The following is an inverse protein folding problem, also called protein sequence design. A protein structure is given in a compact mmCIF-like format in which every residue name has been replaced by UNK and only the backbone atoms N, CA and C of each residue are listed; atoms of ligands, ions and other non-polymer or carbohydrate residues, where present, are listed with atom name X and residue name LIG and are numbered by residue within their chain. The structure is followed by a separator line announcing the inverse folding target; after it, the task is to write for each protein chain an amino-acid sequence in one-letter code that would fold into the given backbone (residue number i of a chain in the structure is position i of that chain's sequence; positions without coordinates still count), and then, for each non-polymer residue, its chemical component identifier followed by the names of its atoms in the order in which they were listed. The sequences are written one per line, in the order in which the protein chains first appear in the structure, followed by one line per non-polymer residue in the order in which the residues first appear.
data_IF_808824797160
#
_entry.id   IF_808824797160
#
_cell.length_a   1.000
_cell.length_b   1.000
_cell.length_c   1.000
_cell.angle_alpha   90.00
_cell.angle_beta   90.00
_cell.angle_gamma   90.00
#
_symmetry.space_group_name_H-M   'P 1'
#
loop_
_entity.id
_entity.type
_entity.pdbx_description
1 polymer ?
#
# COMPACT_ATOMS: atom_id res chain seq x y z
N UNK A 1 6.79 -13.45 9.68
CA UNK A 1 7.04 -11.43 10.13
C UNK A 1 7.07 -10.77 8.98
N UNK A 2 6.38 -9.74 8.84
CA UNK A 2 6.63 -8.99 7.87
C UNK A 2 7.52 -7.78 8.82
N UNK A 3 8.75 -6.56 8.17
CA UNK A 3 8.87 -5.60 8.06
C UNK A 3 8.11 -4.73 6.74
N UNK A 4 8.20 -3.62 6.95
CA UNK A 4 7.75 -2.29 6.44
C UNK A 4 9.08 -1.66 6.27
N UNK A 5 9.63 -1.25 5.67
CA UNK A 5 11.21 -0.46 5.44
C UNK A 5 11.01 0.40 4.52
N UNK A 6 11.09 2.06 5.01
CA UNK A 6 11.25 2.87 3.63
C UNK A 6 12.80 2.97 3.89
N UNK A 7 13.43 3.51 2.38
CA UNK A 7 14.52 3.90 2.37
C UNK A 7 14.60 5.02 1.92
N UNK A 8 15.12 6.16 2.07
CA UNK A 8 15.29 7.15 1.80
C UNK A 8 16.98 7.53 1.37
N UNK A 9 16.98 8.86 0.56
CA UNK A 9 18.57 9.16 -0.21
C UNK A 9 19.23 9.81 0.55
N UNK A 10 20.03 9.61 1.21
CA UNK A 10 21.30 10.40 1.89
C UNK A 10 22.10 10.94 0.63
N UNK A 11 21.69 12.36 0.00
CA UNK A 11 22.80 13.04 -0.41
C UNK A 11 23.95 13.16 0.13
N UNK A 12 25.22 12.77 0.53
CA UNK A 12 26.20 13.25 1.29
C UNK A 12 26.81 14.37 -0.10
N UNK A 13 26.61 15.99 0.25
CA UNK A 13 27.03 16.58 -0.78
C UNK A 13 27.55 16.15 -2.15
N UNK A 14 26.57 16.30 -2.84
CA UNK A 14 26.49 16.66 -4.54
C UNK A 14 25.65 17.52 -4.79
N UNK A 15 25.89 18.65 -4.92
CA UNK A 15 24.87 19.94 -5.77
C UNK A 15 24.89 19.19 -6.67
N UNK A 16 23.72 18.66 -7.48
CA UNK A 16 23.16 18.09 -8.61
C UNK A 16 22.40 19.23 -9.61
N UNK A 17 23.30 20.28 -10.26
CA UNK A 17 23.15 20.63 -11.11
C UNK A 17 22.67 19.93 -12.50
N UNK A 18 20.86 19.90 -12.26
CA UNK A 18 20.56 19.70 -13.38
C UNK A 18 18.69 19.28 -13.39
N UNK A 19 18.12 20.23 -13.01
CA UNK A 19 16.50 20.20 -12.19
C UNK A 19 15.54 19.98 -13.33
N UNK A 20 15.74 19.47 -14.50
CA UNK A 20 14.62 19.10 -15.27
C UNK A 20 14.94 18.14 -16.31
N UNK A 21 16.05 17.40 -16.50
CA UNK A 21 16.36 16.31 -17.07
C UNK A 21 16.46 14.93 -15.96
N UNK A 22 16.31 15.63 -14.54
CA UNK A 22 16.95 14.22 -13.30
C UNK A 22 15.67 13.84 -13.02
N UNK A 23 13.90 14.70 -13.07
CA UNK A 23 12.92 14.17 -13.08
C UNK A 23 12.22 12.80 -13.54
N UNK A 24 12.90 12.68 -15.07
CA UNK A 24 12.50 11.36 -15.64
C UNK A 24 12.94 10.28 -15.57
N UNK A 25 14.09 10.51 -15.76
CA UNK A 25 15.11 9.25 -15.75
C UNK A 25 15.64 8.84 -13.98
N UNK A 26 15.44 9.86 -12.96
CA UNK A 26 15.54 9.17 -11.64
C UNK A 26 14.77 8.26 -10.65
N UNK A 27 13.77 7.82 -11.56
CA UNK A 27 12.96 6.81 -10.84
C UNK A 27 13.90 5.54 -11.49
N UNK A 28 13.69 5.34 -12.76
CA UNK A 28 14.38 4.60 -13.14
C UNK A 28 16.26 4.21 -12.68
N UNK A 29 17.07 5.31 -12.56
CA UNK A 29 18.05 5.20 -11.70
C UNK A 29 18.21 4.83 -10.39
N UNK A 30 17.27 5.30 -9.57
CA UNK A 30 16.81 5.22 -8.39
C UNK A 30 16.34 2.96 -8.05
N UNK A 31 15.63 2.70 -9.46
CA UNK A 31 15.56 1.65 -8.93
C UNK A 31 16.16 0.62 -9.24
N UNK A 32 17.51 1.13 -10.19
CA UNK A 32 18.82 0.43 -10.33
C UNK A 32 19.60 0.33 -9.61
N UNK A 33 20.05 1.34 -8.91
CA UNK A 33 20.79 1.87 -7.76
C UNK A 33 20.18 0.52 -6.52
N UNK A 34 18.96 0.84 -6.57
CA UNK A 34 18.22 -0.03 -5.58
C UNK A 34 18.77 -1.99 -5.62
N UNK A 35 18.34 -2.37 -7.10
CA UNK A 35 18.60 -3.48 -7.77
C UNK A 35 20.36 -3.72 -7.42
N UNK A 36 21.26 -2.99 -7.97
CA UNK A 36 22.63 -3.07 -7.33
C UNK A 36 22.65 -3.67 -5.89
N UNK A 37 22.05 -2.58 -5.20
CA UNK A 37 21.97 -3.21 -3.51
C UNK A 37 21.47 -4.16 -3.33
N UNK A 38 20.49 -5.09 -3.97
CA UNK A 38 19.80 -6.14 -3.28
C UNK A 38 20.92 -7.48 -4.24
N UNK A 39 21.52 -7.03 -5.39
CA UNK A 39 22.61 -7.99 -5.96
C UNK A 39 23.51 -8.21 -4.79
N UNK A 40 23.92 -7.25 -3.47
CA UNK A 40 25.62 -7.62 -2.91
C UNK A 40 24.46 -8.25 -1.41
N UNK A 41 23.20 -8.74 -1.41
CA UNK A 41 22.04 -9.15 -0.45
C UNK A 41 22.55 -10.95 -1.03
N UNK A 42 22.60 -11.43 0.52
CA UNK A 42 23.06 -13.11 0.53
C UNK A 42 21.55 -13.34 1.16
N UNK A 43 20.49 -13.61 0.42
CA UNK A 43 19.33 -14.36 1.03
C UNK A 43 18.95 -15.33 0.84
N UNK A 44 19.56 -16.11 -0.01
CA UNK A 44 19.04 -17.44 0.24
C UNK A 44 19.03 -18.29 1.55
N UNK A 45 18.09 -18.87 1.54
CA UNK A 45 17.85 -19.96 2.52
C UNK A 45 16.61 -18.66 3.42
N UNK A 46 16.92 -17.77 3.41
CA UNK A 46 16.11 -16.37 4.04
C UNK A 46 14.69 -16.35 3.60
N UNK A 47 13.36 -16.08 4.22
CA UNK A 47 12.16 -15.57 3.82
C UNK A 47 11.06 -16.23 4.21
N UNK A 48 9.94 -16.34 3.79
CA UNK A 48 9.12 -17.13 3.60
C UNK A 48 8.77 -18.44 2.70
N UNK A 49 8.68 -19.80 3.27
CA UNK A 49 8.82 -20.92 2.69
C UNK A 49 7.77 -21.26 1.95
N UNK A 50 7.72 -21.13 0.61
CA UNK A 50 5.94 -21.36 -0.12
C UNK A 50 6.08 -22.75 -1.39
N UNK A 51 6.00 -23.55 -0.69
CA UNK A 51 6.16 -24.95 -1.59
C UNK A 51 7.12 -25.24 -2.25
N UNK A 52 8.87 -24.98 -1.33
CA UNK A 52 10.43 -25.08 -1.47
C UNK A 52 10.62 -23.68 -2.19
N UNK A 53 10.07 -22.55 -2.40
CA UNK A 53 10.26 -21.83 -2.83
C UNK A 53 10.64 -20.54 -1.68
N UNK A 54 11.27 -19.71 -1.56
CA UNK A 54 11.59 -18.73 -0.51
C UNK A 54 11.25 -17.09 -0.76
N UNK A 55 10.35 -16.76 -0.38
CA UNK A 55 10.17 -15.40 -0.95
C UNK A 55 10.23 -14.46 0.33
N UNK A 56 11.23 -13.67 0.00
CA UNK A 56 12.05 -12.68 0.78
C UNK A 56 11.78 -11.49 1.24
N UNK A 57 11.20 -11.00 0.07
CA UNK A 57 10.75 -9.48 0.09
C UNK A 57 10.07 -9.01 -0.80
N UNK A 58 9.35 -7.98 -0.52
CA UNK A 58 8.65 -7.19 -1.91
C UNK A 58 9.32 -5.70 -1.81
N UNK A 59 9.23 -5.40 -3.00
CA UNK A 59 9.86 -3.86 -3.42
C UNK A 59 8.73 -3.19 -4.14
N UNK A 60 8.67 -1.95 -3.61
CA UNK A 60 7.90 -1.05 -4.26
C UNK A 60 8.04 0.67 -4.28
N UNK A 61 9.02 1.52 -5.17
CA UNK A 61 10.21 2.43 -4.79
C UNK A 61 10.98 2.32 -3.83
N UNK A 62 10.69 3.23 -3.41
CA UNK A 62 11.00 2.98 -1.69
C UNK A 62 10.90 2.35 -0.81
N UNK A 63 9.66 1.91 -0.99
CA UNK A 63 9.13 0.78 0.40
C UNK A 63 9.71 -0.77 -0.15
N UNK A 64 10.41 -1.51 0.79
CA UNK A 64 10.74 -2.26 1.21
C UNK A 64 9.88 -3.30 2.23
N UNK A 65 9.65 -4.43 2.00
CA UNK A 65 9.01 -5.43 2.86
C UNK A 65 9.51 -6.90 2.86
N UNK A 66 10.93 -6.93 4.02
CA UNK A 66 11.75 -8.24 4.22
C UNK A 66 10.47 -9.18 4.95
N UNK A 67 10.74 -10.32 5.16
CA UNK A 67 9.81 -11.38 5.12
C UNK A 67 10.67 -12.49 5.85
N UNK A 68 10.19 -13.02 7.04
CA UNK A 68 11.00 -13.84 7.52
C UNK A 68 10.14 -14.76 8.73
N UNK A 69 10.48 -16.32 8.60
CA UNK A 69 9.89 -17.34 9.34
C UNK A 69 10.60 -16.95 11.22
N UNK A 70 11.90 -16.60 11.00
CA UNK A 70 12.25 -16.64 12.40
C UNK A 70 12.55 -15.11 12.68
N UNK A 71 12.64 -14.94 14.15
CA UNK A 71 13.01 -13.44 14.39
C UNK A 71 14.82 -13.02 14.29
N UNK A 72 15.25 -14.12 14.34
CA UNK A 72 16.95 -14.46 13.71
C UNK A 72 16.86 -13.70 12.36
N UNK A 73 16.49 -14.60 11.58
CA UNK A 73 16.38 -14.27 10.26
C UNK A 73 16.09 -13.00 9.81
N UNK A 74 15.14 -12.32 10.51
CA UNK A 74 14.30 -11.19 10.14
C UNK A 74 15.39 -10.35 10.64
N UNK A 75 15.89 -10.30 12.04
CA UNK A 75 17.13 -9.26 12.34
C UNK A 75 18.28 -9.49 11.95
N UNK A 76 18.94 -10.61 11.20
CA UNK A 76 20.09 -10.66 9.73
C UNK A 76 19.88 -9.57 8.76
N UNK A 77 18.40 -10.13 8.17
CA UNK A 77 18.07 -9.54 6.59
C UNK A 77 18.27 -8.07 6.93
N UNK A 78 17.39 -7.50 8.24
CA UNK A 78 17.39 -5.59 8.57
C UNK A 78 18.81 -4.88 8.48
N UNK A 79 20.14 -6.16 9.02
CA UNK A 79 21.04 -5.18 9.26
C UNK A 79 21.80 -5.66 8.27
N UNK A 80 21.49 -6.28 7.21
CA UNK A 80 22.28 -6.88 5.62
C UNK A 80 21.53 -5.69 5.14
N UNK A 81 20.25 -5.40 4.71
CA UNK A 81 19.69 -4.25 4.11
C UNK A 81 20.32 -2.94 4.45
N UNK A 82 20.03 -2.46 5.59
CA UNK A 82 21.06 -1.70 6.17
C UNK A 82 22.16 -1.16 5.83
N UNK A 83 23.34 -1.68 6.29
CA UNK A 83 24.44 -2.11 5.85
C UNK A 83 25.37 -2.28 4.21
N UNK A 84 24.26 -2.51 3.46
CA UNK A 84 24.18 -2.34 2.12
C UNK A 84 23.88 -1.53 1.67
N UNK A 85 22.83 -0.91 2.07
CA UNK A 85 21.70 0.56 1.70
C UNK A 85 23.11 1.90 1.98
N UNK A 86 23.65 1.60 3.03
CA UNK A 86 24.80 2.61 3.61
C UNK A 86 25.71 2.84 2.45
N UNK A 87 26.22 1.36 1.83
CA UNK A 87 27.53 1.31 0.59
C UNK A 87 26.84 1.99 -0.61
N UNK A 88 25.85 2.16 -0.67
CA UNK A 88 25.58 3.16 -1.77
C UNK A 88 24.63 4.83 -2.16
N UNK A 89 24.92 4.84 -0.31
CA UNK A 89 24.79 6.58 -0.58
C UNK A 89 23.01 6.26 0.35
N UNK A 90 22.28 5.16 0.31
CA UNK A 90 21.11 5.38 0.92
C UNK A 90 20.76 4.92 2.61
N UNK A 91 19.82 5.27 3.17
CA UNK A 91 19.50 4.99 4.79
C UNK A 91 17.97 4.53 5.06
N UNK A 92 18.09 4.05 6.13
CA UNK A 92 16.93 3.23 6.05
C UNK A 92 16.02 4.17 7.03
N UNK A 93 14.88 4.84 6.52
CA UNK A 93 14.29 5.60 7.84
C UNK A 93 13.84 4.64 9.40
N UNK A 94 14.55 4.75 10.00
CA UNK A 94 13.46 3.81 11.17
C UNK A 94 12.99 4.12 11.97
N UNK A 95 12.20 5.65 11.93
CA UNK A 95 10.92 5.95 12.31
C UNK A 95 9.96 5.82 11.45
N UNK A 96 10.27 6.14 10.49
CA UNK A 96 9.16 5.14 9.45
C UNK A 96 8.56 3.41 9.27
N UNK A 97 10.04 2.75 9.40
CA UNK A 97 10.67 1.59 9.88
C UNK A 97 9.62 0.73 10.51
N UNK A 98 8.72 -0.09 10.41
CA UNK A 98 7.62 -1.16 11.27
C UNK A 98 7.64 -2.36 11.18
N UNK A 99 7.66 -3.12 12.34
CA UNK A 99 7.42 -4.87 12.61
C UNK A 99 6.07 -5.47 12.67
N UNK A 100 5.75 -6.03 12.17
CA UNK A 100 4.37 -6.85 12.14
C UNK A 100 4.49 -8.23 12.71
N UNK A 101 3.84 -8.79 13.27
CA UNK A 101 3.92 -9.84 13.82
C UNK A 101 2.46 -11.11 13.51
N UNK A 102 3.23 -12.29 13.06
CA UNK A 102 2.08 -13.30 12.67
C UNK A 102 1.60 -13.67 14.53
N UNK A 103 0.13 -14.03 14.63
CA UNK A 103 -0.47 -14.14 15.48
C UNK A 103 0.35 -15.42 16.45
N UNK A 104 0.78 -16.15 15.53
CA UNK A 104 2.12 -17.60 15.84
C UNK A 104 3.30 -17.53 16.64
N UNK A 105 3.80 -15.74 16.32
CA UNK A 105 4.74 -15.74 16.73
C UNK A 105 4.68 -14.54 17.80
N UNK A 106 5.41 -14.70 18.99
CA UNK A 106 5.79 -13.92 20.03
C UNK A 106 6.36 -12.72 19.76
N UNK A 107 6.17 -11.29 19.91
CA UNK A 107 5.97 -10.01 19.85
C UNK A 107 7.77 -9.78 20.56
N UNK A 108 8.44 -9.76 19.83
CA UNK A 108 10.07 -9.70 20.88
C UNK A 108 10.47 -7.91 20.02
N UNK A 109 11.63 -7.59 21.06
CA UNK A 109 12.14 -5.95 19.81
C UNK A 109 13.14 -6.40 19.43
N UNK A 110 13.18 -6.13 18.07
CA UNK A 110 14.12 -5.97 17.19
C UNK A 110 14.92 -4.77 17.14
N UNK A 111 15.93 -4.58 17.24
CA UNK A 111 17.03 -4.20 17.01
C UNK A 111 17.82 -3.58 15.83
N UNK A 112 18.03 -2.65 15.18
CA UNK A 112 18.83 -2.39 14.06
C UNK A 112 19.61 -0.73 14.45
N UNK A 113 21.14 -1.56 14.24
CA UNK A 113 22.37 -0.75 14.80
C UNK A 113 22.01 0.10 15.74
N UNK A 114 21.65 -0.12 17.31
CA UNK A 114 21.07 -0.01 18.28
C UNK A 114 19.91 1.13 18.40
N UNK A 115 18.89 1.19 17.27
CA UNK A 115 17.67 1.59 17.30
C UNK A 115 16.25 0.60 17.57
N UNK A 116 15.28 0.59 18.18
CA UNK A 116 14.33 -0.59 18.48
C UNK A 116 13.01 -0.06 17.47
N UNK A 117 12.99 -1.22 16.54
CA UNK A 117 11.79 -0.80 15.87
C UNK A 117 10.37 -0.71 16.52
N UNK A 118 9.86 0.31 16.15
CA UNK A 118 8.18 -0.14 16.47
C UNK A 118 7.74 -1.44 15.93
N UNK A 119 6.36 -1.99 16.92
CA UNK A 119 5.86 -3.10 16.80
C UNK A 119 4.61 -2.66 16.09
N UNK A 120 3.88 -3.24 15.14
CA UNK A 120 2.67 -2.55 15.13
C UNK A 120 1.79 -3.56 14.64
N UNK A 121 0.34 -3.75 15.33
CA UNK A 121 -0.42 -4.69 14.48
C UNK A 121 -1.26 -4.41 12.98
N UNK A 122 -0.89 -3.20 12.99
CA UNK A 122 -1.58 -2.57 11.40
C UNK A 122 -0.23 -1.61 11.28
N UNK A 123 -0.41 -1.69 9.45
CA UNK A 123 0.71 -0.24 9.04
C UNK A 123 -0.05 -0.23 7.87
N UNK A 124 -0.38 1.11 7.00
CA UNK A 124 -0.59 1.52 5.81
C UNK A 124 0.65 1.33 4.94
N UNK A 125 0.14 0.29 4.13
CA UNK A 125 1.31 0.06 2.83
C UNK A 125 1.00 0.33 1.56
N UNK A 126 1.39 0.73 0.27
CA UNK A 126 0.78 1.79 -0.57
C UNK A 126 -0.56 2.25 -0.27
N UNK A 127 -1.08 2.73 0.67
CA UNK A 127 -1.69 3.32 0.78
C UNK A 127 -3.15 2.35 1.37
N UNK A 128 -3.05 1.34 1.55
CA UNK A 128 -3.75 0.50 1.93
C UNK A 128 -3.42 0.03 3.59
N UNK A 129 -4.32 -0.39 4.28
CA UNK A 129 -4.22 -0.70 5.59
C UNK A 129 -4.04 -2.62 5.64
N UNK A 130 -3.14 -2.85 5.92
CA UNK A 130 -2.26 -4.16 6.14
C UNK A 130 -2.24 -4.40 7.48
N UNK A 131 -2.94 -5.95 7.87
CA UNK A 131 -3.18 -6.27 9.05
C UNK A 131 -2.45 -7.82 8.57
N UNK A 132 -2.02 -8.48 9.76
CA UNK A 132 -2.01 -10.39 9.57
C UNK A 132 -2.80 -10.89 10.46
N UNK A 133 -3.45 -11.87 9.53
CA UNK A 133 -4.53 -12.75 10.13
C UNK A 133 -5.95 -13.10 9.27
N UNK A 134 -6.46 -13.57 10.06
CA UNK A 134 -8.27 -14.32 9.03
C UNK A 134 -9.26 -12.94 8.93
N UNK A 135 -9.28 -11.94 9.69
CA UNK A 135 -10.28 -10.93 9.19
C UNK A 135 -9.70 -9.55 8.92
N UNK A 136 -8.86 -8.80 7.97
CA UNK A 136 -7.73 -8.23 7.75
C UNK A 136 -8.36 -6.72 7.22
N UNK A 137 -9.74 -7.22 6.35
CA UNK A 137 -10.10 -6.03 5.79
C UNK A 137 -11.19 -5.43 5.26
N UNK A 138 -11.78 -5.92 6.84
CA UNK A 138 -13.28 -4.70 7.44
C UNK A 138 -12.94 -3.29 7.76
N UNK A 139 -11.28 -3.60 8.14
CA UNK A 139 -11.07 -2.17 8.60
C UNK A 139 -10.51 -0.97 7.24
N UNK A 140 -9.84 -1.40 6.28
CA UNK A 140 -9.45 -0.76 5.48
C UNK A 140 -11.22 -0.76 4.58
N UNK A 141 -11.78 -1.58 4.36
CA UNK A 141 -13.36 -1.36 3.76
C UNK A 141 -13.72 -0.11 4.41
N UNK A 142 -14.05 0.02 5.78
CA UNK A 142 -14.45 1.07 6.14
C UNK A 142 -14.07 2.31 6.07
N UNK A 143 -12.49 2.32 5.96
CA UNK A 143 -11.48 3.55 5.41
C UNK A 143 -11.85 4.09 4.26
N UNK A 144 -11.94 3.31 3.24
CA UNK A 144 -12.27 3.59 1.72
C UNK A 144 -13.35 3.96 2.03
N UNK A 145 -14.51 3.31 2.36
CA UNK A 145 -15.60 4.31 2.47
C UNK A 145 -15.83 5.53 2.81
N UNK A 146 -15.09 6.07 3.95
CA UNK A 146 -14.71 7.23 4.63
C UNK A 146 -14.21 8.08 3.82
N UNK A 147 -13.13 7.75 3.12
CA UNK A 147 -12.53 8.33 1.98
C UNK A 147 -13.09 8.67 0.82
N UNK A 148 -13.73 7.98 0.58
CA UNK A 148 -14.82 8.13 -0.57
C UNK A 148 -15.96 9.53 -0.20
N UNK A 149 -16.32 8.98 1.02
CA UNK A 149 -17.21 10.01 1.93
C UNK A 149 -16.73 11.65 1.38
N UNK A 150 -15.08 11.55 1.85
CA UNK A 150 -14.78 13.27 1.78
C UNK A 150 -14.21 13.01 0.48
N UNK A 151 -14.03 12.58 -0.45
CA UNK A 151 -13.91 12.69 -1.22
C UNK A 151 -14.92 13.34 -2.32
N UNK A 152 -16.48 12.72 -2.16
CA UNK A 152 -17.35 13.00 -2.18
C UNK A 152 -17.70 14.53 -1.85
N UNK A 153 -17.32 14.90 -0.19
CA UNK A 153 -18.04 15.82 0.05
C UNK A 153 -17.22 17.15 -0.69
N UNK A 154 -15.88 17.28 -0.98
CA UNK A 154 -15.48 17.72 -1.69
C UNK A 154 -15.67 18.31 -3.20
N UNK A 155 -16.65 17.35 -3.56
CA UNK A 155 -17.41 17.73 -4.87
C UNK A 155 -18.66 17.97 -4.65
N UNK A 156 -19.29 17.81 -3.46
CA UNK A 156 -20.46 18.24 -3.58
C UNK A 156 -21.26 19.45 -4.16
N UNK A 157 -20.57 20.56 -3.91
CA UNK A 157 -21.30 21.72 -4.80
C UNK A 157 -21.13 21.31 -5.99
N UNK A 158 -20.45 20.74 -6.95
CA UNK A 158 -20.56 20.20 -8.56
C UNK A 158 -21.69 19.45 -8.85
N UNK A 159 -22.12 18.38 -7.67
CA UNK A 159 -23.10 17.49 -7.83
C UNK A 159 -24.14 18.09 -7.23
N UNK A 160 -24.21 19.43 -6.44
CA UNK A 160 -25.81 19.88 -6.13
C UNK A 160 -26.24 20.86 -7.49
N UNK A 161 -25.00 21.09 -8.36
CA UNK A 161 -25.20 22.04 -9.11
C UNK A 161 -26.27 21.79 -10.44
N UNK A 162 -26.45 22.84 -11.13
CA UNK A 162 -27.22 22.68 -12.36
C UNK A 162 -26.71 21.91 -13.48
N UNK A 163 -25.26 21.03 -13.13
CA UNK A 163 -24.91 20.52 -14.29
C UNK A 163 -25.37 19.40 -14.87
N UNK A 164 -25.24 19.15 -16.30
CA UNK A 164 -25.96 17.52 -16.85
C UNK A 164 -25.68 16.51 -16.07
N UNK A 165 -26.60 15.48 -16.01
CA UNK A 165 -26.34 14.14 -15.01
C UNK A 165 -25.55 13.26 -15.64
N UNK A 166 -25.10 13.54 -16.58
CA UNK A 166 -23.86 12.51 -17.10
C UNK A 166 -22.67 12.69 -17.06
N UNK A 167 -22.46 14.28 -17.30
CA UNK A 167 -21.35 15.20 -16.13
C UNK A 167 -21.10 14.47 -15.07
N UNK A 168 -22.58 14.80 -14.08
CA UNK A 168 -22.38 14.11 -12.82
C UNK A 168 -21.54 12.35 -12.44
N UNK A 169 -22.19 12.01 -13.55
CA UNK A 169 -22.00 10.07 -13.40
C UNK A 169 -20.73 10.18 -13.88
N UNK A 170 -20.05 10.56 -14.96
CA UNK A 170 -18.68 10.76 -15.29
C UNK A 170 -17.83 11.16 -13.89
N UNK A 171 -17.81 12.78 -13.71
CA UNK A 171 -17.16 12.84 -12.52
C UNK A 171 -16.84 11.79 -11.28
N UNK A 172 -18.24 11.25 -10.86
CA UNK A 172 -17.99 10.17 -9.86
C UNK A 172 -17.46 8.89 -10.20
N UNK A 173 -17.57 8.60 -11.29
CA UNK A 173 -16.80 7.24 -11.84
C UNK A 173 -15.75 7.52 -12.20
N UNK A 174 -14.87 8.55 -11.91
CA UNK A 174 -13.64 8.95 -12.67
C UNK A 174 -12.90 9.55 -10.94
N UNK A 175 -13.74 10.27 -10.11
CA UNK A 175 -12.55 11.14 -8.86
C UNK A 175 -13.39 10.54 -7.96
N UNK A 176 -14.27 9.57 -7.45
CA UNK A 176 -15.02 9.60 -6.49
C UNK A 176 -14.72 7.83 -6.32
N UNK A 177 -15.11 7.35 -7.07
CA UNK A 177 -15.65 5.82 -7.40
C UNK A 177 -14.02 4.95 -6.80
N UNK A 178 -12.87 5.86 -7.66
CA UNK A 178 -11.57 4.86 -7.81
C UNK A 178 -11.04 5.25 -6.41
N UNK A 179 -11.58 5.96 -5.71
CA UNK A 179 -11.17 6.32 -3.97
C UNK A 179 -11.59 5.18 -3.18
N UNK A 180 -13.13 4.41 -3.33
CA UNK A 180 -13.12 3.07 -3.00
C UNK A 180 -12.98 1.78 -2.96
N UNK A 181 -12.48 1.89 -4.72
CA UNK A 181 -12.10 1.32 -5.20
C UNK A 181 -10.61 0.36 -5.45
N UNK A 182 -10.21 1.61 -5.03
CA UNK A 182 -8.76 1.37 -5.04
C UNK A 182 -8.19 -0.24 -4.14
N UNK A 183 -7.55 -1.28 -4.43
CA UNK A 183 -6.69 -1.74 -4.18
C UNK A 183 -7.21 -2.87 -3.82
N UNK A 184 -9.41 -3.06 -4.16
CA UNK A 184 -10.39 -4.15 -3.80
C UNK A 184 -9.31 -5.43 -4.41
N UNK A 185 -8.57 -5.51 -5.34
CA UNK A 185 -7.63 -6.31 -6.34
C UNK A 185 -7.21 -7.17 -5.07
N UNK A 186 -7.07 -6.90 -3.68
CA UNK A 186 -6.05 -7.89 -3.02
C UNK A 186 -7.18 -8.03 -2.31
N UNK A 187 -8.23 -8.08 -1.88
CA UNK A 187 -9.18 -8.16 -0.69
C UNK A 187 -9.83 -9.43 -0.98
N UNK A 188 -9.89 -10.26 -0.26
CA UNK A 188 -10.83 -11.44 0.13
C UNK A 188 -12.25 -11.32 -0.05
N UNK A 189 -13.06 -10.83 -1.00
CA UNK A 189 -14.35 -10.78 -1.24
C UNK A 189 -15.39 -11.41 -0.23
N UNK A 190 -16.11 -11.36 0.34
CA UNK A 190 -17.17 -11.24 1.06
C UNK A 190 -18.70 -10.92 0.53
N UNK A 191 -19.76 -11.71 0.62
CA UNK A 191 -21.22 -10.87 0.44
C UNK A 191 -21.03 -9.93 1.33
N UNK A 192 -21.01 -10.31 2.30
CA UNK A 192 -21.01 -8.88 3.64
C UNK A 192 -20.02 -7.54 3.32
N UNK A 193 -18.45 -7.76 3.08
CA UNK A 193 -17.53 -6.85 2.67
C UNK A 193 -18.58 -5.76 1.39
N UNK A 194 -18.61 -6.98 0.46
CA UNK A 194 -19.85 -6.31 -1.18
C UNK A 194 -20.77 -5.35 -1.06
N UNK A 195 -21.49 -6.24 0.05
CA UNK A 195 -22.61 -4.98 0.35
C UNK A 195 -22.26 -3.96 1.08
N UNK A 196 -22.02 -3.47 2.06
CA UNK A 196 -20.98 -2.69 2.58
C UNK A 196 -20.52 -1.32 1.54
N UNK A 197 -19.64 -1.86 0.49
CA UNK A 197 -19.25 -1.28 -0.77
C UNK A 197 -20.54 -0.38 -1.53
N UNK A 198 -21.77 -1.47 -1.93
CA UNK A 198 -22.70 -1.02 -2.46
C UNK A 198 -23.93 -0.70 -1.80
N UNK A 199 -23.92 -0.79 -0.67
CA UNK A 199 -24.96 0.34 -0.09
C UNK A 199 -24.59 1.80 -0.10
N UNK A 200 -22.90 1.88 0.52
CA UNK A 200 -22.09 3.18 0.48
C UNK A 200 -22.40 4.47 -1.02
N UNK A 201 -21.76 3.02 -1.85
CA UNK A 201 -22.03 3.46 -3.38
C UNK A 201 -23.51 4.25 -3.39
N UNK A 202 -24.91 3.48 -3.40
CA UNK A 202 -25.98 3.68 -3.57
C UNK A 202 -26.22 4.77 -2.59
N UNK A 203 -26.03 5.22 -1.50
CA UNK A 203 -26.02 6.18 -0.80
C UNK A 203 -25.63 7.30 -1.26
N UNK A 204 -24.24 7.40 -1.82
CA UNK A 204 -24.13 8.65 -2.57
C UNK A 204 -24.66 9.10 -3.94
N UNK A 205 -25.05 8.09 -4.52
CA UNK A 205 -25.73 7.74 -6.10
C UNK A 205 -27.26 9.10 -5.76
N UNK A 206 -27.46 8.41 -4.78
CA UNK A 206 -29.09 8.95 -4.08
C UNK A 206 -28.97 10.61 -3.65
N UNK A 207 -27.67 10.62 -3.28
CA UNK A 207 -27.76 12.27 -2.77
C UNK A 207 -27.07 13.58 -4.06
N UNK A 208 -26.84 12.84 -5.59
CA UNK A 208 -26.93 13.57 -6.38
C UNK A 208 -27.54 13.88 -6.91
N UNK A 209 -28.82 13.35 -6.54
CA UNK A 209 -30.87 13.78 -7.42
C UNK A 209 -30.76 13.41 -8.54
N UNK A 210 -31.36 12.11 -8.84
CA UNK A 210 -30.99 11.52 -10.31
C UNK A 210 -30.18 10.77 -11.33
N UNK A 211 -29.45 10.12 -10.31
CA UNK A 211 -29.06 8.82 -11.01
C UNK A 211 -29.59 7.89 -11.21
N UNK A 212 -31.06 7.90 -10.90
CA UNK A 212 -32.26 6.60 -11.32
C UNK A 212 -32.12 6.34 -12.58
N UNK A 213 -32.34 7.12 -13.18
CA UNK A 213 -32.16 6.91 -15.28
C UNK A 213 -31.18 6.01 -15.71
N UNK A 214 -29.75 6.14 -15.31
CA UNK A 214 -28.55 5.40 -15.89
C UNK A 214 -27.87 4.30 -15.51
N UNK A 215 -28.24 3.49 -15.00
CA UNK A 215 -27.43 2.73 -14.81
C UNK A 215 -27.64 0.92 -15.00
N UNK A 216 -28.95 1.26 -16.28
CA UNK A 216 -29.07 -0.06 -16.95
C UNK A 216 -27.89 -0.45 -17.78
N UNK A 217 -26.54 -0.94 -17.72
CA UNK A 217 -26.44 -2.25 -17.86
C UNK A 217 -24.74 -2.46 -17.94
N UNK A 218 -24.12 -1.38 -17.47
CA UNK A 218 -22.31 -1.53 -17.41
C UNK A 218 -21.52 -1.70 -16.06
N UNK A 219 -21.66 -0.81 -15.25
CA UNK A 219 -21.08 -0.04 -14.17
C UNK A 219 -21.60 -0.61 -12.63
N UNK A 220 -22.07 -1.55 -12.45
CA UNK A 220 -22.09 -2.14 -11.04
C UNK A 220 -20.70 -2.98 -10.69
N UNK A 221 -20.79 -2.78 -8.85
CA UNK A 221 -19.46 -4.23 -8.54
C UNK A 221 -19.91 -5.38 -8.69
N UNK A 222 -19.77 -5.76 -9.63
CA UNK A 222 -20.72 -6.97 -11.03
C UNK A 222 -19.48 -7.50 -11.15
N UNK A 223 -18.14 -7.18 -11.18
CA UNK A 223 -17.07 -7.92 -11.84
C UNK A 223 -16.10 -8.39 -10.75
N UNK A 224 -16.77 -9.55 -9.79
CA UNK A 224 -15.89 -10.22 -9.27
C UNK A 224 -16.88 -11.43 -8.15
N UNK A 225 -17.69 -11.92 -9.42
CA UNK A 225 -18.14 -13.53 -8.71
C UNK A 225 -17.10 -14.67 -8.47
N UNK A 226 -16.64 -14.96 -7.67
CA UNK A 226 -15.60 -16.00 -7.58
C UNK A 226 -17.21 -17.28 -7.86
N UNK A 227 -16.60 -18.04 -9.15
CA UNK A 227 -17.03 -19.24 -9.62
C UNK A 227 -16.75 -20.59 -7.95
#
# INVERSE_FOLDING_TARGET
MLVNTTIDLYFLNLKIVQFCLSILYSPKLFTAALEDAFKLLDWKGYGININGEYITHLRFADDIVPMAESLEDLSTMLNDLNSVSQRIGLKMNMDKTKIMFNVHVTPMPVVVRNTKLEVVDEYVYLGQIVRLGKSNFDREVNRRIQLDWAAFGKLRHIFSSGIPQNLKTRLYTQCVLPVMTYGTETWSFTAGRMRKLKVAQRAMEGLCSEFLCVTNSEMRISAVEPE
#
